data_IF_931440139399
#
_entry.id   IF_931440139399
#
_cell.length_a   1.000
_cell.length_b   1.000
_cell.length_c   1.000
_cell.angle_alpha   90.00
_cell.angle_beta   90.00
_cell.angle_gamma   90.00
#
_symmetry.space_group_name_H-M   'P 1'
#
loop_
_entity.id
_entity.type
_entity.pdbx_description
1 polymer ?
#
# COMPACT_ATOMS: atom_id res chain seq x y z
N UNK A 1 -0.13 -16.49 3.53
CA UNK A 1 0.44 -15.59 4.41
C UNK A 1 0.04 -14.65 3.85
N UNK A 2 -0.39 -13.21 4.49
CA UNK A 2 -0.71 -11.80 4.47
C UNK A 2 0.44 -10.74 4.37
N UNK A 3 0.22 -10.02 3.24
CA UNK A 3 1.28 -8.65 3.38
C UNK A 3 0.62 -7.42 3.59
N UNK A 4 0.53 -6.85 4.39
CA UNK A 4 -0.45 -5.60 4.81
C UNK A 4 0.42 -4.05 3.91
N UNK A 5 -0.54 -3.56 3.39
CA UNK A 5 0.47 -2.55 2.55
C UNK A 5 -0.38 -1.13 2.97
N UNK A 6 0.42 -0.58 3.68
CA UNK A 6 -0.01 0.89 4.32
C UNK A 6 0.15 1.92 3.56
N UNK A 7 -0.68 2.86 3.93
CA UNK A 7 -0.84 4.21 3.46
C UNK A 7 -0.52 5.39 4.54
N UNK A 8 0.76 5.71 4.27
CA UNK A 8 0.94 6.75 4.88
C UNK A 8 1.09 8.03 4.66
N UNK A 9 0.43 9.26 5.29
CA UNK A 9 0.45 10.57 4.61
C UNK A 9 1.58 11.31 5.49
N UNK A 10 2.61 11.92 4.65
CA UNK A 10 3.36 12.79 5.40
C UNK A 10 3.54 14.07 5.15
N UNK A 11 2.24 14.88 4.85
CA UNK A 11 1.89 16.10 4.83
C UNK A 11 2.24 16.63 5.62
N UNK A 12 1.99 16.49 6.94
CA UNK A 12 3.66 16.90 8.12
C UNK A 12 4.59 16.00 8.26
N UNK A 13 5.55 16.24 8.40
CA UNK A 13 6.99 15.64 8.26
C UNK A 13 7.35 15.10 9.54
N UNK A 14 7.17 15.99 11.18
CA UNK A 14 7.02 15.77 12.20
C UNK A 14 6.28 14.67 13.03
N UNK A 15 5.35 14.67 12.00
CA UNK A 15 3.93 13.65 12.57
C UNK A 15 3.08 12.77 11.54
N UNK A 16 4.01 12.02 11.22
CA UNK A 16 3.58 11.20 10.01
C UNK A 16 2.06 10.08 11.03
N UNK A 17 1.29 10.42 9.67
CA UNK A 17 -0.03 9.17 10.38
C UNK A 17 -0.19 8.46 9.25
N UNK A 18 -0.60 7.10 9.91
CA UNK A 18 -1.14 6.30 8.97
C UNK A 18 -2.81 6.66 8.43
N UNK A 19 -2.60 6.36 7.10
CA UNK A 19 -3.88 7.01 6.21
C UNK A 19 -4.89 6.04 5.93
N UNK A 20 -4.13 4.81 6.01
CA UNK A 20 -5.08 3.74 5.69
C UNK A 20 -3.97 2.40 5.19
N UNK A 21 -5.00 1.14 5.44
CA UNK A 21 -3.54 -0.72 5.54
C UNK A 21 -5.18 -1.15 4.96
N UNK A 22 -4.04 -1.69 3.86
CA UNK A 22 -4.81 -3.02 3.34
C UNK A 22 -3.93 -4.47 3.30
N UNK A 23 -5.24 -5.41 3.78
CA UNK A 23 -4.68 -6.74 4.06
C UNK A 23 -5.06 -7.02 3.11
N UNK A 24 -4.27 -8.35 2.23
CA UNK A 24 -4.92 -9.14 1.36
C UNK A 24 -3.94 -10.25 1.28
N UNK A 25 -4.37 -11.47 1.10
CA UNK A 25 -3.47 -12.28 1.08
C UNK A 25 -2.80 -12.68 -0.09
N UNK A 26 -1.49 -13.10 -0.61
CA UNK A 26 -0.68 -12.61 -0.89
C UNK A 26 0.76 -11.94 -0.74
N UNK A 27 1.36 -11.31 -1.37
CA UNK A 27 2.56 -10.26 -1.47
C UNK A 27 2.58 -9.13 -2.76
N UNK A 28 2.55 -7.80 -2.69
CA UNK A 28 2.59 -7.04 -3.52
C UNK A 28 3.89 -7.40 -4.25
N UNK A 29 3.86 -7.49 -6.00
CA UNK A 29 5.47 -7.28 -6.40
C UNK A 29 5.78 -6.01 -6.99
N UNK A 30 5.14 -4.81 -7.07
CA UNK A 30 4.61 -3.90 -8.21
C UNK A 30 3.84 -3.12 -7.96
N UNK A 31 3.83 -1.52 -7.60
CA UNK A 31 3.36 -0.90 -7.34
C UNK A 31 3.63 0.25 -8.52
N UNK A 32 2.48 0.71 -9.39
CA UNK A 32 2.58 1.88 -10.09
C UNK A 32 1.55 2.73 -9.86
N UNK A 33 2.19 4.01 -9.21
CA UNK A 33 0.82 5.22 -9.79
C UNK A 33 0.53 5.71 -11.18
N UNK A 34 -1.15 5.46 -11.21
CA UNK A 34 -2.09 5.77 -12.43
C UNK A 34 -2.96 6.74 -12.20
N UNK A 35 -2.53 8.19 -11.87
CA UNK A 35 -2.92 9.38 -11.60
C UNK A 35 -3.11 9.89 -10.50
N UNK A 36 -3.65 10.60 -10.20
CA UNK A 36 -3.89 11.79 -8.37
C UNK A 36 -4.72 10.52 -7.68
N UNK A 37 -4.19 10.28 -6.49
CA UNK A 37 -4.47 9.90 -5.50
C UNK A 37 -4.91 7.70 -5.94
N UNK A 38 -3.97 7.12 -6.89
CA UNK A 38 -4.72 5.91 -7.44
C UNK A 38 -3.28 5.08 -7.36
N UNK A 39 -3.14 3.76 -7.20
CA UNK A 39 -2.02 2.91 -7.17
C UNK A 39 -2.37 1.98 -7.84
N UNK A 40 -2.03 1.06 -8.80
CA UNK A 40 -2.07 -0.10 -9.01
C UNK A 40 -0.94 -1.09 -8.62
N UNK A 41 -1.90 -2.09 -7.97
CA UNK A 41 -0.97 -3.20 -7.48
C UNK A 41 -1.10 -4.66 -8.61
N UNK A 42 0.22 -4.83 -8.85
CA UNK A 42 0.49 -6.33 -9.67
C UNK A 42 1.02 -6.97 -7.89
N UNK A 43 0.28 -8.41 -7.62
CA UNK A 43 0.74 -9.33 -6.94
C UNK A 43 0.61 -10.90 -6.86
N UNK A 44 1.53 -11.33 -6.39
CA UNK A 44 0.81 -13.02 -6.32
C UNK A 44 -0.13 -13.89 -4.90
N UNK A 45 -0.69 -14.00 -5.36
CA UNK A 45 -1.18 -14.98 -4.01
C UNK A 45 -0.36 -15.97 -3.34
N UNK A 46 -0.40 -16.17 -2.37
CA UNK A 46 0.41 -16.80 -1.05
C UNK A 46 -0.11 -18.06 -0.23
N UNK A 47 -1.46 -18.94 -1.52
CA UNK A 47 -1.55 -20.14 -0.99
C UNK A 47 -0.33 -21.11 -0.05
#
# INVERSE_FOLDING_TARGET
QTDPLYVVDLSTPSAPVVAGELKIPGYSAYLHPVGEGRLLGVGQDAD
#
